data_IF_668524498113
#
_entry.id   IF_668524498113
#
_cell.length_a   1.000
_cell.length_b   1.000
_cell.length_c   1.000
_cell.angle_alpha   90.00
_cell.angle_beta   90.00
_cell.angle_gamma   90.00
#
_symmetry.space_group_name_H-M   'P 1'
#
loop_
_entity.id
_entity.type
_entity.pdbx_description
1 polymer ?
#
# COMPACT_ATOMS: atom_id res chain seq x y z
N UNK A 1 1.56 8.95 -21.70
CA UNK A 1 2.26 7.29 -21.98
C UNK A 1 3.46 8.25 -21.93
N UNK A 2 4.24 8.04 -20.47
CA UNK A 2 5.57 8.12 -20.25
C UNK A 2 6.55 7.60 -21.59
N UNK A 3 7.65 8.08 -21.48
CA UNK A 3 8.11 6.62 -22.19
C UNK A 3 8.90 6.04 -21.47
N UNK A 4 9.41 4.44 -22.02
CA UNK A 4 9.94 3.91 -20.76
C UNK A 4 11.35 4.17 -20.41
N UNK A 5 11.78 4.82 -21.20
CA UNK A 5 13.14 6.22 -20.38
C UNK A 5 12.58 6.71 -19.28
N UNK A 6 11.57 7.16 -18.93
CA UNK A 6 10.90 8.29 -18.35
C UNK A 6 11.12 6.88 -16.75
N UNK A 7 10.04 6.14 -16.73
CA UNK A 7 9.77 4.77 -16.02
C UNK A 7 10.84 4.17 -15.70
N UNK A 8 11.66 3.71 -16.01
CA UNK A 8 12.75 3.41 -15.90
C UNK A 8 14.08 4.17 -15.39
N UNK A 9 13.96 5.82 -15.51
CA UNK A 9 14.54 6.86 -15.37
C UNK A 9 14.42 6.50 -13.53
N UNK A 10 12.53 6.81 -13.11
CA UNK A 10 12.10 6.22 -12.00
C UNK A 10 12.46 5.75 -10.81
N UNK A 11 12.75 4.59 -11.59
CA UNK A 11 13.16 2.96 -11.03
C UNK A 11 14.26 3.06 -10.97
N UNK A 12 15.48 3.28 -11.59
CA UNK A 12 17.19 3.70 -11.73
C UNK A 12 17.17 4.87 -9.96
N UNK A 13 16.68 5.93 -10.48
CA UNK A 13 16.70 7.09 -9.15
C UNK A 13 16.28 6.35 -8.04
N UNK A 14 15.24 5.33 -7.38
CA UNK A 14 14.92 5.18 -6.56
C UNK A 14 15.69 3.96 -5.92
N UNK A 15 16.04 3.02 -6.70
CA UNK A 15 17.12 2.19 -6.62
C UNK A 15 18.63 3.02 -5.71
N UNK A 16 19.16 4.25 -6.67
CA UNK A 16 20.08 4.78 -6.15
C UNK A 16 20.19 5.31 -4.61
N UNK A 17 19.25 5.96 -4.69
CA UNK A 17 18.72 6.93 -3.12
C UNK A 17 18.04 6.21 -2.30
N UNK A 18 16.97 5.50 -2.53
CA UNK A 18 16.46 5.32 -1.60
C UNK A 18 16.33 4.19 -0.79
N UNK A 19 16.59 2.72 -1.62
CA UNK A 19 16.95 0.95 -1.27
C UNK A 19 17.92 0.87 -0.56
N UNK A 20 19.37 1.10 -1.11
CA UNK A 20 20.60 1.28 -0.13
C UNK A 20 20.62 1.83 0.53
N UNK A 21 20.15 2.99 0.76
CA UNK A 21 20.55 3.98 2.18
C UNK A 21 19.41 3.88 3.74
N UNK A 22 18.29 3.57 3.09
CA UNK A 22 17.28 3.31 4.67
C UNK A 22 16.93 1.87 5.34
N UNK A 23 17.76 2.08 7.02
CA UNK A 23 17.74 0.51 7.42
C UNK A 23 16.61 0.45 7.08
N UNK A 24 16.15 -1.27 7.47
CA UNK A 24 15.29 -1.94 7.38
C UNK A 24 14.35 -1.50 8.46
N UNK A 25 12.77 -1.03 8.76
CA UNK A 25 12.13 -1.18 10.16
C UNK A 25 12.49 -2.60 10.76
N UNK A 26 12.45 -1.95 12.53
CA UNK A 26 12.60 -3.07 13.08
C UNK A 26 11.15 -3.44 13.29
N UNK A 27 10.80 -4.77 13.59
CA UNK A 27 9.44 -5.22 14.25
C UNK A 27 9.59 -5.03 15.58
N UNK A 28 8.50 -5.20 16.49
CA UNK A 28 8.34 -5.91 17.89
C UNK A 28 9.25 -6.83 18.38
N UNK A 29 9.64 -7.32 19.40
CA UNK A 29 10.50 -8.55 19.46
C UNK A 29 8.92 -9.19 19.91
N UNK A 30 8.76 -10.37 19.82
CA UNK A 30 7.65 -10.74 20.52
C UNK A 30 6.02 -10.20 20.04
N UNK A 31 5.82 -9.83 18.83
CA UNK A 31 5.05 -9.06 18.28
C UNK A 31 4.08 -10.05 17.53
N UNK A 32 2.95 -9.82 17.24
CA UNK A 32 2.29 -10.36 16.37
C UNK A 32 2.74 -11.19 14.81
N UNK A 33 2.69 -12.42 14.67
CA UNK A 33 3.11 -12.97 13.49
C UNK A 33 3.17 -12.08 11.92
N UNK A 34 4.40 -12.08 11.80
CA UNK A 34 4.60 -11.57 10.31
C UNK A 34 5.11 -13.05 9.68
N UNK A 35 4.32 -13.12 8.14
CA UNK A 35 4.54 -14.05 7.09
C UNK A 35 5.45 -12.71 5.91
N UNK A 36 6.21 -13.53 5.68
CA UNK A 36 7.50 -12.40 4.47
C UNK A 36 7.03 -13.30 2.95
N UNK A 37 6.58 -12.63 2.19
CA UNK A 37 6.48 -12.73 1.07
C UNK A 37 7.40 -12.30 -0.14
N UNK A 38 7.47 -12.63 -1.37
CA UNK A 38 8.41 -11.83 -2.16
C UNK A 38 8.43 -10.41 -1.98
N UNK A 39 7.59 -9.63 -1.95
CA UNK A 39 6.93 -7.92 -2.39
C UNK A 39 6.48 -7.61 -0.83
N UNK A 40 5.73 -8.53 0.32
CA UNK A 40 4.58 -8.27 1.33
C UNK A 40 5.25 -8.91 2.74
N UNK A 41 5.04 -8.15 3.82
CA UNK A 41 4.47 -8.32 4.53
C UNK A 41 3.35 -8.49 4.87
N UNK A 42 2.64 -9.84 5.55
CA UNK A 42 1.41 -10.17 5.84
C UNK A 42 1.18 -10.43 7.41
N UNK A 43 1.03 -9.48 8.13
CA UNK A 43 0.83 -9.94 9.82
C UNK A 43 -0.21 -9.95 10.41
N UNK A 44 -0.16 -10.79 11.37
CA UNK A 44 -1.72 -11.26 11.78
C UNK A 44 -1.64 -12.89 12.01
N UNK A 45 -3.01 -13.30 12.45
CA UNK A 45 -3.36 -14.59 12.40
C UNK A 45 -4.29 -15.10 10.71
N UNK A 46 -3.46 -15.77 10.23
CA UNK A 46 -3.83 -15.95 9.06
C UNK A 46 -4.80 -16.76 8.85
N UNK A 47 -5.34 -18.53 10.08
CA UNK A 47 -5.67 -19.18 9.84
C UNK A 47 -6.81 -19.16 9.90
N UNK A 48 -7.71 -18.20 10.43
CA UNK A 48 -9.16 -17.54 10.68
C UNK A 48 -9.49 -16.53 9.95
N UNK A 49 -8.76 -15.85 9.43
CA UNK A 49 -8.95 -14.03 9.03
C UNK A 49 -9.68 -14.55 7.72
N UNK A 50 -10.67 -13.72 7.30
CA UNK A 50 -11.42 -13.75 5.76
C UNK A 50 -11.10 -11.94 5.28
N UNK A 51 -10.48 -10.88 6.32
CA UNK A 51 -10.25 -9.87 5.30
C UNK A 51 -9.12 -9.89 5.69
N UNK A 52 -8.42 -8.51 4.85
CA UNK A 52 -6.80 -8.42 5.36
C UNK A 52 -7.35 -6.86 5.21
N UNK A 53 -6.36 -5.45 5.38
CA UNK A 53 -6.17 -4.55 5.44
C UNK A 53 -4.69 -3.76 4.95
N UNK A 54 -4.63 -3.65 3.44
CA UNK A 54 -3.54 -3.10 3.08
C UNK A 54 -2.85 -1.46 3.10
N UNK A 55 -1.92 -1.63 3.59
CA UNK A 55 -1.25 -0.14 3.81
C UNK A 55 -0.45 0.22 3.24
N UNK A 56 -0.09 1.44 2.58
CA UNK A 56 1.15 1.99 1.97
C UNK A 56 0.45 3.39 1.47
N UNK A 57 1.44 3.32 0.23
CA UNK A 57 0.79 4.85 -1.22
C UNK A 57 0.27 3.66 -2.15
N UNK A 58 -0.23 4.09 -2.49
CA UNK A 58 -0.93 4.01 -3.89
C UNK A 58 -0.77 5.01 -4.84
N UNK A 59 -0.18 4.75 -6.27
CA UNK A 59 -0.20 5.54 -7.37
C UNK A 59 -0.56 5.03 -8.51
N UNK A 60 -1.47 5.57 -9.59
CA UNK A 60 -1.58 4.88 -10.38
C UNK A 60 -1.77 5.97 -11.82
N UNK A 61 -0.69 6.67 -11.86
CA UNK A 61 -0.22 7.92 -12.83
C UNK A 61 0.43 6.69 -14.46
N UNK A 62 -0.12 7.41 -15.13
CA UNK A 62 -0.16 6.46 -16.90
C UNK A 62 1.39 6.15 -16.90
N UNK A 63 2.03 7.16 -16.07
CA UNK A 63 4.04 7.10 -16.68
C UNK A 63 4.80 6.31 -15.81
N UNK A 64 3.68 5.79 -14.88
CA UNK A 64 4.20 4.62 -13.82
C UNK A 64 4.30 3.00 -14.50
N UNK A 65 3.67 2.88 -15.11
CA UNK A 65 2.70 1.78 -15.79
C UNK A 65 4.13 1.11 -16.99
N UNK A 66 4.68 0.13 -16.49
CA UNK A 66 5.52 -0.38 -18.20
C UNK A 66 4.73 -0.70 -19.29
N UNK A 67 3.42 -1.69 -19.44
CA UNK A 67 2.58 -1.89 -20.29
C UNK A 67 1.09 -2.32 -19.95
N UNK A 68 -0.06 -2.20 -20.53
CA UNK A 68 -1.27 -2.69 -19.99
C UNK A 68 -1.92 -3.00 -18.73
N UNK A 69 -1.18 -2.50 -17.99
CA UNK A 69 -1.59 -3.40 -16.22
C UNK A 69 -1.72 -2.07 -15.49
N UNK A 70 -2.98 -1.24 -16.12
CA UNK A 70 -3.11 -0.05 -15.52
C UNK A 70 -4.53 -0.65 -14.98
N UNK A 71 -5.43 -1.54 -15.01
CA UNK A 71 -6.64 -2.34 -14.70
C UNK A 71 -6.03 -3.62 -14.44
N UNK A 72 -6.84 -4.21 -13.27
CA UNK A 72 -7.29 -5.99 -13.47
C UNK A 72 -8.46 -6.38 -12.67
N UNK A 73 -8.71 -7.75 -13.59
CA UNK A 73 -10.02 -8.23 -13.49
C UNK A 73 -10.31 -8.93 -11.93
N UNK A 74 -11.06 -8.26 -10.79
CA UNK A 74 -11.01 -8.96 -9.69
C UNK A 74 -11.05 -9.65 -9.77
N UNK A 75 -10.37 -11.07 -9.15
CA UNK A 75 -10.93 -12.89 -8.61
C UNK A 75 -12.33 -12.77 -8.46
N UNK A 76 -12.66 -13.90 -8.75
CA UNK A 76 -14.01 -14.62 -7.89
C UNK A 76 -14.07 -14.61 -6.60
N UNK A 77 -15.43 -14.28 -6.09
CA UNK A 77 -15.29 -14.45 -4.72
C UNK A 77 -14.46 -13.71 -3.52
N UNK A 78 -13.63 -12.50 -4.78
CA UNK A 78 -12.64 -11.34 -4.25
C UNK A 78 -13.75 -10.47 -3.98
N UNK A 79 -13.13 -9.47 -2.76
CA UNK A 79 -13.95 -8.11 -2.58
C UNK A 79 -12.82 -6.84 -2.19
N UNK A 80 -12.47 -6.19 -3.22
CA UNK A 80 -11.43 -5.04 -2.72
C UNK A 80 -12.33 -3.39 -2.37
N UNK A 81 -12.23 -3.40 -0.95
CA UNK A 81 -12.51 -2.14 -0.32
C UNK A 81 -12.39 -0.89 -0.64
N UNK A 82 -12.43 0.37 -0.77
CA UNK A 82 -11.45 1.34 -1.07
C UNK A 82 -12.41 2.54 0.36
N UNK A 83 -11.62 3.42 0.77
CA UNK A 83 -12.10 4.67 1.76
C UNK A 83 -12.02 5.80 1.16
N UNK A 84 -11.46 6.12 0.44
CA UNK A 84 -11.41 7.26 -0.41
C UNK A 84 -11.65 7.45 -2.15
N UNK A 85 -12.46 8.34 -3.13
CA UNK A 85 -12.05 8.26 -4.10
C UNK A 85 -10.99 8.09 -5.52
N UNK A 86 -11.13 7.48 -6.41
CA UNK A 86 -9.87 7.94 -7.37
C UNK A 86 -9.27 8.73 -7.10
N UNK A 87 -8.41 9.10 -7.60
CA UNK A 87 -7.35 10.35 -7.41
C UNK A 87 -6.94 11.46 -5.79
N UNK A 88 -7.48 10.68 -4.99
CA UNK A 88 -7.39 11.26 -3.50
C UNK A 88 -6.27 10.75 -2.94
N UNK A 89 -5.57 11.60 -1.57
CA UNK A 89 -4.83 11.10 -0.55
C UNK A 89 -5.72 10.28 0.16
N UNK A 90 -5.23 9.52 1.11
CA UNK A 90 -6.21 8.79 2.19
C UNK A 90 -5.85 9.95 3.55
N UNK A 91 -6.94 10.03 3.93
CA UNK A 91 -6.91 10.90 4.99
C UNK A 91 -6.54 10.41 6.84
N UNK A 92 -6.97 8.90 6.69
CA UNK A 92 -7.03 8.31 7.75
C UNK A 92 -5.60 7.44 7.83
N UNK A 93 -4.54 7.29 8.68
CA UNK A 93 -3.63 6.22 9.04
C UNK A 93 -3.93 4.99 9.50
N UNK A 94 -3.14 4.20 9.84
CA UNK A 94 -3.69 2.59 10.45
C UNK A 94 -3.99 2.92 11.89
N UNK A 95 -3.45 3.61 12.64
CA UNK A 95 -3.97 3.72 14.16
C UNK A 95 -5.70 4.15 14.33
N UNK A 96 -6.06 4.38 13.51
CA UNK A 96 -7.75 4.80 12.99
C UNK A 96 -8.00 3.29 13.16
N UNK A 97 -7.63 2.08 12.67
CA UNK A 97 -8.05 0.85 12.51
C UNK A 97 -8.24 0.19 14.61
N UNK A 98 -8.13 1.39 15.66
CA UNK A 98 -7.90 1.24 16.56
C UNK A 98 -9.64 1.24 17.45
N UNK A 99 -10.21 2.30 16.42
CA UNK A 99 -11.00 3.02 16.40
C UNK A 99 -12.26 1.83 16.27
N UNK A 100 -12.22 1.00 15.03
CA UNK A 100 -12.79 0.14 14.54
C UNK A 100 -13.41 -0.27 13.15
N UNK A 101 -13.20 1.48 12.64
CA UNK A 101 -13.49 1.43 10.96
C UNK A 101 -12.65 2.40 10.46
N UNK A 102 -12.23 2.39 9.58
CA UNK A 102 -11.76 3.11 8.20
C UNK A 102 -12.57 3.90 8.22
N UNK A 103 -12.16 5.16 7.82
CA UNK A 103 -13.09 6.48 7.35
C UNK A 103 -12.88 6.74 5.65
N UNK A 104 -14.47 6.70 5.38
CA UNK A 104 -14.75 6.45 4.04
C UNK A 104 -14.96 8.26 4.02
N UNK A 105 -14.15 8.21 2.42
CA UNK A 105 -14.41 9.78 1.99
C UNK A 105 -16.08 9.89 2.03
N UNK A 106 -16.81 10.69 2.09
CA UNK A 106 -18.55 10.91 2.19
C UNK A 106 -18.85 11.23 0.71
N UNK A 107 -18.14 11.52 -0.23
CA UNK A 107 -18.30 11.54 -1.33
C UNK A 107 -17.88 10.75 -2.40
N UNK A 108 -17.41 9.72 -2.15
CA UNK A 108 -16.85 8.49 -2.46
C UNK A 108 -17.76 7.66 -3.57
N UNK A 109 -17.66 7.54 -4.79
CA UNK A 109 -18.84 6.66 -5.47
C UNK A 109 -18.17 5.22 -6.36
N UNK A 110 -16.95 5.12 -5.98
CA UNK A 110 -15.90 3.69 -6.33
C UNK A 110 -15.24 3.11 -5.45
N UNK A 111 -15.96 2.98 -4.24
CA UNK A 111 -15.04 2.49 -2.95
C UNK A 111 -15.09 1.07 -3.33
N UNK A 112 -15.86 0.02 -3.45
CA UNK A 112 -15.71 -1.60 -3.44
C UNK A 112 -16.26 -2.02 -4.92
N UNK A 113 -15.34 -2.67 -5.05
CA UNK A 113 -14.72 -3.87 -6.65
C UNK A 113 -15.34 -5.38 -6.26
N UNK A 114 -15.81 -5.85 -6.93
CA UNK A 114 -16.17 -7.28 -6.22
C UNK A 114 -15.80 -8.21 -7.63
N UNK A 115 -15.89 -10.17 -7.25
CA UNK A 115 -15.16 -10.72 -8.50
C UNK A 115 -16.13 -10.49 -10.02
N UNK A 116 -14.41 -10.01 -10.86
CA UNK A 116 -15.28 -10.28 -12.45
C UNK A 116 -15.29 -8.27 -12.78
N UNK A 117 -15.29 -7.30 -11.59
CA UNK A 117 -15.21 -6.18 -11.46
C UNK A 117 -13.84 -5.63 -12.39
N UNK A 118 -14.12 -4.46 -13.32
CA UNK A 118 -12.23 -3.89 -13.31
C UNK A 118 -11.92 -3.53 -12.30
N UNK A 119 -10.68 -3.40 -11.67
CA UNK A 119 -10.15 -2.49 -10.95
C UNK A 119 -8.77 -2.02 -11.20
N UNK A 120 -8.55 -0.65 -10.71
CA UNK A 120 -7.39 0.09 -10.95
C UNK A 120 -6.25 -0.57 -9.91
N UNK A 121 -5.43 -0.86 -10.68
CA UNK A 121 -3.85 -1.51 -10.11
C UNK A 121 -2.68 -0.57 -9.45
N UNK A 122 -3.29 -0.30 -8.71
CA UNK A 122 -2.62 0.71 -8.32
C UNK A 122 -0.98 -0.12 -7.62
N UNK A 123 -0.06 0.82 -7.97
CA UNK A 123 1.20 0.93 -7.98
C UNK A 123 1.38 1.18 -6.69
N UNK A 124 1.66 -0.01 -5.22
CA UNK A 124 2.16 0.01 -4.28
C UNK A 124 3.52 0.33 -3.56
N UNK A 125 3.61 1.02 -2.70
CA UNK A 125 5.11 1.26 -2.17
C UNK A 125 4.56 1.59 -0.33
N UNK A 126 5.91 1.64 -0.05
CA UNK A 126 5.54 1.14 1.29
C UNK A 126 5.30 2.84 2.41
N UNK A 127 4.81 3.18 3.00
CA UNK A 127 4.18 3.71 3.77
C UNK A 127 5.34 4.58 4.23
N UNK A 128 6.22 4.45 5.32
CA UNK A 128 7.47 5.05 5.69
C UNK A 128 8.46 4.80 4.75
N UNK A 129 8.52 6.39 4.64
CA UNK A 129 10.34 7.12 4.50
C UNK A 129 10.05 7.80 3.48
N UNK A 130 8.72 7.87 2.41
CA UNK A 130 8.62 8.72 1.04
C UNK A 130 8.70 10.18 1.04
N UNK A 131 7.70 10.50 2.44
CA UNK A 131 7.41 12.02 3.09
C UNK A 131 8.16 12.18 4.19
N UNK A 132 9.10 11.19 4.79
CA UNK A 132 9.28 11.57 6.37
C UNK A 132 11.21 11.43 6.82
N UNK A 133 11.85 11.46 5.41
CA UNK A 133 13.39 12.21 5.38
C UNK A 133 13.81 12.74 6.71
N UNK A 134 13.14 13.10 7.83
CA UNK A 134 13.51 13.85 8.76
C UNK A 134 12.67 13.74 9.90
N UNK A 135 11.87 12.78 10.29
CA UNK A 135 10.80 13.24 11.70
C UNK A 135 10.32 11.72 11.58
N UNK A 136 11.13 11.03 12.75
CA UNK A 136 10.81 9.28 12.90
C UNK A 136 9.49 9.44 13.99
N UNK A 137 9.36 10.55 15.03
CA UNK A 137 8.54 10.51 15.86
C UNK A 137 6.64 10.64 15.00
N UNK A 138 6.54 11.07 13.80
CA UNK A 138 5.45 11.02 12.61
C UNK A 138 5.06 9.92 12.08
N UNK A 139 5.66 9.11 11.70
CA UNK A 139 5.31 7.52 11.42
C UNK A 139 4.89 6.79 12.76
N UNK A 140 5.69 6.64 13.75
CA UNK A 140 5.39 6.21 14.93
C UNK A 140 3.78 6.78 15.92
N UNK A 141 4.03 8.16 15.41
CA UNK A 141 2.56 8.69 16.18
C UNK A 141 1.26 8.29 15.12
N UNK A 142 1.55 7.87 13.74
CA UNK A 142 0.53 7.69 13.39
C UNK A 142 0.50 5.99 12.73
N UNK A 143 1.39 4.83 13.63
CA UNK A 143 1.88 4.19 13.77
C UNK A 143 1.79 3.19 11.98
N UNK A 144 2.29 3.79 11.17
CA UNK A 144 2.38 3.69 9.75
C UNK A 144 3.49 2.61 9.55
N UNK A 145 4.42 2.43 10.82
CA UNK A 145 5.80 2.09 10.24
C UNK A 145 5.59 0.03 11.09
N UNK A 146 6.59 -0.94 10.92
CA UNK A 146 6.85 -1.92 10.64
C UNK A 146 5.89 -2.23 12.26
N UNK A 147 6.67 -1.70 13.37
CA UNK A 147 6.33 -1.81 14.75
C UNK A 147 4.91 -1.62 14.93
N UNK A 148 4.39 -0.42 14.79
CA UNK A 148 3.43 0.25 14.54
C UNK A 148 1.73 -0.88 14.15
N UNK A 149 2.62 -0.86 12.45
CA UNK A 149 1.65 -2.21 11.90
C UNK A 149 0.99 -3.04 12.54
N UNK A 150 2.06 -4.15 13.37
CA UNK A 150 2.11 -5.20 13.63
C UNK A 150 1.39 -4.76 15.53
N UNK A 151 1.87 -4.07 16.30
CA UNK A 151 0.95 -3.61 17.18
C UNK A 151 -0.29 -3.63 16.67
N UNK A 152 -0.97 -2.76 15.91
CA UNK A 152 -2.88 -2.44 15.62
C UNK A 152 -3.22 -3.96 15.00
N UNK A 153 -2.53 -4.61 14.28
CA UNK A 153 -2.80 -5.98 13.97
C UNK A 153 -2.81 -6.54 15.15
N UNK A 154 -1.82 -6.87 16.22
CA UNK A 154 -2.17 -7.68 17.77
C UNK A 154 -3.44 -7.14 18.03
N UNK A 155 -3.14 -5.54 18.64
CA UNK A 155 -4.46 -5.38 19.47
C UNK A 155 -5.88 -5.64 18.73
N UNK A 156 -6.25 -5.54 17.67
CA UNK A 156 -7.41 -5.84 17.60
C UNK A 156 -7.63 -6.92 16.14
N UNK A 157 -6.70 -8.02 16.37
CA UNK A 157 -7.00 -9.24 15.99
C UNK A 157 -7.25 -9.36 14.51
N UNK A 158 -6.74 -8.41 13.64
CA UNK A 158 -6.86 -8.46 12.51
C UNK A 158 -5.56 -8.61 11.66
N UNK A 159 -5.89 -9.12 10.13
CA UNK A 159 -4.45 -9.10 9.44
C UNK A 159 -4.04 -7.67 8.79
N UNK A 160 -3.09 -7.32 8.79
CA UNK A 160 -2.41 -6.18 7.97
C UNK A 160 -1.89 -6.71 6.87
N UNK A 161 -1.61 -6.14 6.09
CA UNK A 161 -0.53 -5.99 4.64
C UNK A 161 0.53 -4.87 4.24
N UNK A 162 1.88 -4.91 4.78
CA UNK A 162 2.54 -4.18 3.96
C UNK A 162 3.73 -4.38 3.44
N UNK A 163 4.19 -3.26 2.44
CA UNK A 163 5.10 -3.56 1.42
C UNK A 163 6.68 -3.65 1.80
N UNK A 164 7.07 -4.70 2.07
CA UNK A 164 8.46 -5.20 2.29
C UNK A 164 9.49 -3.79 1.52
N UNK A 165 10.41 -2.98 2.70
CA UNK A 165 11.61 -2.55 2.29
C UNK A 165 12.22 -2.38 0.76
N UNK A 166 11.62 -2.21 -0.60
CA UNK A 166 11.36 -2.12 -1.81
C UNK A 166 10.96 -1.08 -2.43
N UNK A 167 11.89 0.34 -2.37
CA UNK A 167 10.92 1.63 -2.83
C UNK A 167 11.14 1.08 -4.41
N UNK A 168 9.69 1.90 -4.79
CA UNK A 168 9.41 1.53 -5.76
C UNK A 168 9.99 0.41 -7.06
N UNK A 169 9.36 -0.75 -6.55
CA UNK A 169 9.63 -1.93 -7.49
C UNK A 169 8.72 -2.26 -8.55
N UNK A 170 8.84 -2.26 -9.44
CA UNK A 170 8.13 -2.61 -10.85
C UNK A 170 7.18 -4.40 -10.55
N UNK A 171 6.24 -4.02 -10.00
CA UNK A 171 5.73 -5.40 -9.85
C UNK A 171 5.18 -5.34 -8.24
N UNK A 172 5.12 -4.47 -7.38
CA UNK A 172 4.12 -4.26 -6.60
C UNK A 172 3.64 -3.46 -6.92
N UNK A 173 2.46 -4.54 -6.76
CA UNK A 173 1.10 -3.69 -7.53
C UNK A 173 0.15 -4.02 -6.90
N UNK A 174 -1.42 -3.76 -6.39
CA UNK A 174 -2.58 -3.84 -5.90
C UNK A 174 -2.69 -5.47 -6.47
N UNK A 175 -3.01 -5.79 -7.78
CA UNK A 175 -2.94 -7.27 -8.08
C UNK A 175 -2.16 -8.33 -7.32
N UNK A 176 -0.76 -8.08 -7.43
CA UNK A 176 -0.08 -8.35 -6.74
C UNK A 176 0.16 -8.79 -5.00
N UNK A 177 -0.63 -7.56 -4.15
CA UNK A 177 -0.74 -7.78 -3.30
C UNK A 177 -2.12 -9.30 -3.16
N UNK A 178 -2.95 -8.40 -3.66
CA UNK A 178 -3.83 -9.71 -3.45
C UNK A 178 -3.90 -11.41 -4.17
N UNK A 179 -2.98 -11.10 -5.10
CA UNK A 179 -2.68 -13.12 -5.64
C UNK A 179 -1.47 -13.73 -4.31
N UNK A 180 -0.36 -12.60 -4.42
CA UNK A 180 0.60 -12.89 -2.89
C UNK A 180 -0.33 -13.37 -1.74
N UNK A 181 -1.22 -12.47 -0.97
CA UNK A 181 -1.88 -12.93 0.26
C UNK A 181 -3.22 -13.88 -0.22
N UNK A 182 -4.10 -14.36 -0.89
CA UNK A 182 -4.83 -15.35 -1.25
C UNK A 182 -3.84 -16.37 -1.48
N UNK A 183 -2.72 -16.49 -1.76
CA UNK A 183 -1.76 -17.68 -1.92
C UNK A 183 -1.41 -18.03 0.11
N UNK A 184 -1.34 -16.85 0.22
CA UNK A 184 -0.65 -17.12 1.74
C UNK A 184 -2.12 -17.32 2.87
N UNK A 185 -2.90 -16.99 2.28
CA UNK A 185 -4.11 -17.40 2.88
C UNK A 185 -5.47 -17.23 2.39
N UNK A 186 -5.68 -18.68 1.84
CA UNK A 186 -7.20 -19.00 0.86
C UNK A 186 -8.26 -18.37 1.96
N UNK A 187 -8.41 -18.37 3.09
CA UNK A 187 -9.40 -18.22 3.39
C UNK A 187 -9.50 -16.57 3.31
N UNK A 188 -8.80 -15.21 3.31
CA UNK A 188 -8.94 -13.91 3.15
C UNK A 188 -9.55 -13.61 1.49
N UNK A 189 -10.77 -13.49 1.69
CA UNK A 189 -11.81 -12.94 0.35
C UNK A 189 -11.92 -11.55 0.62
N UNK A 190 -11.74 -10.59 1.38
CA UNK A 190 -12.25 -9.31 1.48
C UNK A 190 -10.64 -8.30 1.92
N UNK A 191 -10.30 -7.25 1.11
CA UNK A 191 -9.45 -6.75 0.78
C UNK A 191 -9.56 -5.05 1.14
N UNK A 192 -8.86 -4.56 2.55
CA UNK A 192 -9.72 -3.41 2.87
C UNK A 192 -8.06 -2.68 2.53
N UNK A 193 -8.22 -1.41 1.30
CA UNK A 193 -7.03 -0.77 0.55
C UNK A 193 -7.01 0.66 1.76
N UNK A 194 -5.99 0.80 3.03
CA UNK A 194 -5.96 1.97 3.35
C UNK A 194 -4.61 2.58 2.73
N UNK A 195 -4.85 3.38 1.57
CA UNK A 195 -3.55 3.76 1.03
C UNK A 195 -3.87 4.66 -0.04
N UNK A 196 -3.12 6.15 -0.50
CA UNK A 196 -3.56 7.11 -0.85
C UNK A 196 -4.03 6.21 -2.32
N UNK A 197 -4.66 6.74 -3.31
CA UNK A 197 -5.27 6.57 -4.39
C UNK A 197 -5.22 7.32 -5.66
N UNK A 198 -3.91 7.85 -5.79
CA UNK A 198 -3.51 8.83 -6.28
C UNK A 198 -3.10 8.73 -8.08
N UNK A 199 -3.56 9.60 -8.54
CA UNK A 199 -3.65 9.53 -10.18
C UNK A 199 -2.84 10.91 -10.92
N UNK A 200 -3.03 11.13 -12.38
CA UNK A 200 -2.49 12.02 -13.49
C UNK A 200 -3.10 13.34 -12.79
N UNK A 201 -4.27 13.33 -12.14
CA UNK A 201 -5.35 14.63 -11.97
C UNK A 201 -5.59 14.78 -10.74
N UNK A 202 -4.56 14.25 -9.65
CA UNK A 202 -4.98 14.55 -7.96
C UNK A 202 -4.48 16.02 -7.91
N UNK A 203 -3.40 16.47 -8.65
CA UNK A 203 -3.30 17.78 -8.79
C UNK A 203 -2.30 17.98 -7.28
N UNK A 204 -1.78 16.95 -6.47
CA UNK A 204 -1.27 16.79 -5.21
C UNK A 204 0.18 17.10 -5.76
N UNK A 205 0.95 17.96 -5.34
CA UNK A 205 2.39 18.20 -5.66
C UNK A 205 3.05 17.55 -4.63
N UNK A 206 2.21 16.44 -3.62
CA UNK A 206 2.75 15.91 -2.54
C UNK A 206 3.65 14.40 -2.98
N UNK A 207 2.91 14.02 -4.62
CA UNK A 207 3.71 12.74 -5.23
C UNK A 207 4.65 13.09 -6.45
N UNK A 208 4.44 14.93 -6.98
CA UNK A 208 5.03 15.04 -8.06
C UNK A 208 6.23 16.50 -7.53
N UNK A 209 6.55 15.60 -6.19
CA UNK A 209 7.87 17.18 -6.19
C UNK A 209 9.10 16.55 -6.83
N UNK A 210 9.19 16.59 -8.14
CA UNK A 210 10.35 16.54 -8.60
C UNK A 210 11.23 17.16 -7.60
N UNK A 211 11.10 18.42 -7.25
CA UNK A 211 12.32 19.21 -6.16
C UNK A 211 12.16 18.25 -5.03
N UNK A 212 12.15 17.00 -4.83
CA UNK A 212 12.41 16.09 -3.58
C UNK A 212 13.49 15.16 -4.14
N UNK A 213 13.45 15.02 -5.14
CA UNK A 213 13.93 13.87 -5.72
C UNK A 213 15.26 14.47 -6.28
N UNK A 214 15.84 15.24 -5.80
CA UNK A 214 17.36 15.98 -6.77
C UNK A 214 17.90 17.14 -5.75
N UNK A 215 17.76 16.60 -4.20
CA UNK A 215 19.16 17.02 -3.27
C UNK A 215 19.65 15.67 -3.00
#
# INVERSE_FOLDING_TARGET
MGSLGSVFGKWRRNLRGNIHKQPSMQWSSGGTPVNATTNFYIVGDLTSATECYITGHGGADDDDYFFDNKSFRVPGGVTVNFYQPHGYILAAGTQELRHHKPVAHPTATDLVYTGGDECVNYILSKDQGRHLSGDTDYAAQWEMDYAGTQAVAGDMGIVMVTVRNRWFHAGVTLKACIEEVTRAAPGITTFNCLFCRVDENSGDEAWDIEGFWST
#
